data_IF_041308249163
#
_entry.id   IF_041308249163
#
_cell.length_a   1.000
_cell.length_b   1.000
_cell.length_c   1.000
_cell.angle_alpha   90.00
_cell.angle_beta   90.00
_cell.angle_gamma   90.00
#
_symmetry.space_group_name_H-M   'P 1'
#
loop_
_entity.id
_entity.type
_entity.pdbx_description
1 polymer ?
#
# COMPACT_ATOMS: atom_id res chain seq x y z
N UNK A 1 21.55 -34.48 -25.49
CA UNK A 1 20.70 -33.14 -25.18
C UNK A 1 21.28 -31.98 -25.91
N UNK A 2 20.43 -31.12 -26.71
CA UNK A 2 20.83 -29.90 -27.11
C UNK A 2 21.20 -29.10 -26.19
N UNK A 3 22.63 -28.39 -26.29
CA UNK A 3 22.74 -27.22 -25.03
C UNK A 3 22.47 -26.25 -25.16
N UNK A 4 21.02 -26.18 -26.43
CA UNK A 4 19.79 -24.62 -26.32
C UNK A 4 18.92 -24.88 -25.06
N UNK A 5 18.59 -25.97 -24.69
CA UNK A 5 17.77 -26.63 -23.72
C UNK A 5 17.86 -26.24 -22.33
N UNK A 6 19.30 -26.42 -22.14
CA UNK A 6 19.93 -25.78 -20.87
C UNK A 6 19.65 -24.41 -20.30
N UNK A 7 20.23 -23.76 -21.42
CA UNK A 7 20.16 -22.24 -21.77
C UNK A 7 18.83 -21.19 -21.00
N UNK A 8 17.82 -22.22 -21.27
CA UNK A 8 16.27 -22.19 -21.36
C UNK A 8 16.14 -22.26 -19.84
N UNK A 9 16.33 -23.24 -19.45
CA UNK A 9 16.16 -23.83 -17.94
C UNK A 9 16.77 -22.43 -17.30
N UNK A 10 17.54 -21.99 -17.60
CA UNK A 10 19.00 -21.47 -16.70
C UNK A 10 18.41 -19.85 -16.98
N UNK A 11 17.21 -19.66 -17.90
CA UNK A 11 17.00 -18.49 -18.11
C UNK A 11 15.55 -17.80 -17.55
N UNK A 12 15.29 -18.45 -16.46
CA UNK A 12 13.26 -18.27 -15.80
C UNK A 12 13.72 -18.76 -14.29
N UNK A 13 14.60 -18.52 -13.51
CA UNK A 13 15.52 -18.66 -12.43
C UNK A 13 14.92 -17.02 -12.19
N UNK A 14 14.33 -16.36 -11.37
CA UNK A 14 14.45 -15.28 -10.48
C UNK A 14 15.82 -15.31 -9.62
N UNK A 15 17.01 -14.30 -9.66
CA UNK A 15 17.70 -14.18 -8.69
C UNK A 15 17.19 -14.16 -7.33
N UNK A 16 17.83 -14.17 -6.17
CA UNK A 16 17.88 -14.15 -4.80
C UNK A 16 17.22 -12.32 -4.79
N UNK A 17 17.72 -12.03 -5.45
CA UNK A 17 17.46 -10.55 -4.72
C UNK A 17 16.20 -10.08 -5.81
N UNK A 18 15.43 -10.82 -6.83
CA UNK A 18 14.59 -10.58 -7.55
C UNK A 18 13.43 -11.18 -6.70
N UNK A 19 13.61 -12.22 -6.33
CA UNK A 19 12.75 -13.12 -5.26
C UNK A 19 12.19 -12.64 -4.18
N UNK A 20 13.61 -11.63 -3.19
CA UNK A 20 13.54 -10.81 -2.28
C UNK A 20 12.30 -10.08 -2.49
N UNK A 21 12.84 -9.32 -3.92
CA UNK A 21 12.23 -7.98 -3.96
C UNK A 21 10.51 -7.90 -4.43
N UNK A 22 10.10 -9.06 -4.74
CA UNK A 22 8.54 -10.21 -5.27
C UNK A 22 7.83 -10.28 -4.13
N UNK A 23 8.42 -10.51 -2.74
CA UNK A 23 8.13 -11.14 -1.75
C UNK A 23 7.81 -10.01 -0.98
N UNK A 24 8.76 -8.64 -1.02
CA UNK A 24 8.01 -7.85 -0.09
C UNK A 24 6.68 -7.17 -0.90
N UNK A 25 7.01 -7.02 -2.28
CA UNK A 25 5.90 -6.41 -3.20
C UNK A 25 4.87 -6.99 -2.39
N UNK A 26 4.89 -8.49 -2.79
CA UNK A 26 3.76 -9.45 -2.39
C UNK A 26 2.84 -9.40 -0.78
N UNK A 27 4.22 -9.15 -0.26
CA UNK A 27 3.47 -8.30 1.44
C UNK A 27 3.04 -6.86 1.40
N UNK A 28 3.62 -6.11 0.79
CA UNK A 28 2.63 -4.74 0.66
C UNK A 28 1.48 -5.24 0.10
N UNK A 29 1.45 -5.46 -1.18
CA UNK A 29 -0.16 -6.15 -1.27
C UNK A 29 -1.16 -6.56 -1.12
N UNK A 30 -0.47 -7.73 -0.10
CA UNK A 30 -1.60 -8.11 0.82
C UNK A 30 -2.22 -7.35 2.03
N UNK A 31 -0.80 -6.71 2.19
CA UNK A 31 -1.26 -5.27 3.84
C UNK A 31 -2.28 -4.11 3.11
N UNK A 32 -2.56 -4.06 2.01
CA UNK A 32 -2.92 -3.01 1.48
C UNK A 32 -4.71 -3.72 1.47
N UNK A 33 -4.54 -5.00 0.53
CA UNK A 33 -5.87 -5.58 0.17
C UNK A 33 -6.43 -5.76 2.11
N UNK A 34 -5.70 -6.04 2.73
CA UNK A 34 -6.60 -6.41 4.01
C UNK A 34 -7.12 -4.96 4.90
N UNK A 35 -6.34 -4.13 4.56
CA UNK A 35 -6.92 -2.67 5.05
C UNK A 35 -7.80 -2.11 4.45
N UNK A 36 -7.51 -2.27 2.95
CA UNK A 36 -9.14 -1.99 2.22
C UNK A 36 -10.21 -2.52 2.61
N UNK A 37 -9.94 -3.71 2.40
CA UNK A 37 -11.18 -4.60 3.31
C UNK A 37 -11.37 -3.94 4.91
N UNK A 38 -10.78 -4.34 5.45
CA UNK A 38 -11.28 -3.76 6.90
C UNK A 38 -11.99 -2.28 6.86
N UNK A 39 -11.42 -1.38 6.49
CA UNK A 39 -11.89 0.26 6.22
C UNK A 39 -13.36 0.13 5.47
N UNK A 40 -13.41 -0.68 4.69
CA UNK A 40 -14.47 -0.83 3.96
C UNK A 40 -15.96 -1.44 4.72
N UNK A 41 -15.28 -2.44 5.80
CA UNK A 41 -16.25 -2.83 6.38
C UNK A 41 -16.76 -1.72 7.90
N UNK A 42 -15.41 -1.26 8.36
CA UNK A 42 -15.44 -0.91 9.21
C UNK A 42 -16.15 0.28 9.39
N UNK A 43 -16.06 1.12 8.45
CA UNK A 43 -16.88 2.59 7.85
C UNK A 43 -17.74 2.29 7.10
N UNK A 44 -18.20 1.10 6.72
CA UNK A 44 -19.55 1.40 6.06
C UNK A 44 -20.89 2.02 6.41
N UNK A 45 -21.41 2.51 5.21
CA UNK A 45 -22.98 3.25 5.74
C UNK A 45 -23.60 3.54 4.57
N UNK A 46 -25.07 3.02 4.39
CA UNK A 46 -25.44 2.65 3.06
C UNK A 46 -25.62 4.22 2.12
N UNK A 47 -25.67 5.06 2.94
CA UNK A 47 -24.92 6.03 2.38
C UNK A 47 -23.75 6.58 1.51
N UNK A 48 -23.14 6.20 0.68
CA UNK A 48 -21.96 6.78 -0.17
C UNK A 48 -21.57 7.72 0.59
N UNK A 49 -22.04 8.92 0.27
CA UNK A 49 -21.39 10.48 0.97
C UNK A 49 -21.00 10.48 2.42
N UNK A 50 -21.46 10.28 3.62
CA UNK A 50 -21.22 9.66 4.68
C UNK A 50 -19.84 8.75 4.46
N UNK A 51 -20.35 7.41 4.09
CA UNK A 51 -18.77 6.87 3.77
C UNK A 51 -17.92 7.32 3.12
N UNK A 52 -17.53 8.62 2.00
CA UNK A 52 -16.96 8.90 1.20
C UNK A 52 -16.33 10.22 2.48
N UNK A 53 -16.87 10.55 3.20
CA UNK A 53 -16.52 11.66 4.27
C UNK A 53 -15.75 10.87 5.52
N UNK A 54 -16.37 9.54 6.14
CA UNK A 54 -15.83 8.50 7.00
C UNK A 54 -13.75 8.93 6.36
N UNK A 55 -13.78 8.10 5.47
CA UNK A 55 -12.75 8.23 4.47
C UNK A 55 -11.98 9.11 4.79
N UNK A 56 -12.41 10.02 4.13
CA UNK A 56 -11.75 11.87 4.29
C UNK A 56 -11.14 11.98 5.16
N UNK A 57 -11.97 11.84 6.25
CA UNK A 57 -11.74 12.20 7.56
C UNK A 57 -10.36 11.22 7.89
N UNK A 58 -10.18 10.21 7.96
CA UNK A 58 -9.41 8.92 8.37
C UNK A 58 -8.02 9.45 7.42
N UNK A 59 -7.97 9.79 6.23
CA UNK A 59 -7.14 10.31 5.50
C UNK A 59 -6.61 11.05 5.85
N UNK A 60 -6.95 12.18 6.49
CA UNK A 60 -6.09 13.60 6.84
C UNK A 60 -5.55 13.14 7.82
N UNK A 61 -6.19 12.08 8.84
CA UNK A 61 -5.83 12.01 10.67
C UNK A 61 -4.60 11.19 10.09
N UNK A 62 -4.58 10.64 9.19
CA UNK A 62 -3.47 9.58 9.06
C UNK A 62 -2.19 10.25 8.40
N UNK A 63 -2.62 10.98 7.45
CA UNK A 63 -1.46 11.83 6.74
C UNK A 63 -0.89 13.10 8.19
N UNK A 64 -1.89 13.47 8.61
CA UNK A 64 -1.10 14.63 9.79
C UNK A 64 -1.06 13.55 10.91
N UNK A 65 -1.16 12.76 11.24
CA UNK A 65 -0.64 11.45 11.98
C UNK A 65 1.11 11.32 12.06
N UNK A 66 1.33 11.04 10.50
CA UNK A 66 2.45 10.83 9.94
C UNK A 66 3.22 12.04 9.90
N UNK A 67 3.06 13.34 9.42
CA UNK A 67 3.42 14.62 9.02
C UNK A 67 3.83 15.48 10.77
N UNK A 68 3.05 15.12 11.70
CA UNK A 68 3.76 15.47 13.23
C UNK A 68 4.46 14.77 13.91
N UNK A 69 4.12 13.62 13.56
CA UNK A 69 5.31 12.53 14.24
C UNK A 69 6.94 12.72 14.13
N UNK A 70 7.66 12.51 15.02
CA UNK A 70 8.76 12.46 14.83
C UNK A 70 8.96 10.41 14.88
N UNK A 71 9.28 10.49 13.79
CA UNK A 71 9.82 8.85 13.77
C UNK A 71 10.39 8.33 14.02
N UNK A 72 11.62 8.95 13.37
CA UNK A 72 13.50 8.31 14.13
C UNK A 72 13.87 9.51 15.21
N UNK A 73 13.98 8.90 16.29
CA UNK A 73 15.35 9.50 17.21
C UNK A 73 16.69 10.10 16.40
N UNK A 74 17.09 9.64 15.17
CA UNK A 74 18.11 10.16 14.80
C UNK A 74 18.23 10.15 13.56
N UNK A 75 16.97 10.45 12.76
CA UNK A 75 16.96 11.13 11.50
C UNK A 75 18.12 12.04 10.97
N UNK A 76 18.12 11.98 9.79
CA UNK A 76 18.55 13.32 8.99
C UNK A 76 17.50 13.68 8.12
N UNK A 77 17.42 15.02 9.08
CA UNK A 77 16.00 16.18 8.59
C UNK A 77 15.50 15.72 7.13
N UNK A 78 16.30 16.11 6.09
CA UNK A 78 15.93 15.87 5.03
C UNK A 78 15.30 14.43 4.76
N UNK A 79 16.30 13.08 5.01
CA UNK A 79 15.35 11.99 4.87
C UNK A 79 13.84 11.73 5.46
N UNK A 80 13.79 12.13 6.67
CA UNK A 80 12.85 12.67 7.15
C UNK A 80 11.57 13.20 6.92
N UNK A 81 12.12 14.15 6.27
CA UNK A 81 10.65 14.61 5.55
C UNK A 81 10.34 14.30 4.31
N UNK A 82 11.38 13.76 3.06
CA UNK A 82 11.34 12.98 2.11
C UNK A 82 10.39 11.77 2.28
N UNK A 83 10.69 10.61 3.60
CA UNK A 83 9.76 9.49 4.09
C UNK A 83 8.68 9.97 4.17
N UNK A 84 8.20 11.11 5.18
CA UNK A 84 7.00 11.60 5.45
C UNK A 84 5.89 11.78 4.28
N UNK A 85 6.79 12.37 2.90
CA UNK A 85 5.96 12.76 2.22
C UNK A 85 5.47 11.88 1.36
N UNK A 86 6.53 11.01 1.03
CA UNK A 86 6.02 9.57 0.53
C UNK A 86 5.22 8.75 0.87
N UNK A 87 5.14 8.52 2.36
CA UNK A 87 4.01 7.83 3.15
C UNK A 87 2.55 7.89 3.20
N UNK A 88 2.49 10.34 2.97
CA UNK A 88 1.38 10.84 2.93
C UNK A 88 0.93 10.04 1.65
N UNK A 89 1.74 10.57 0.71
CA UNK A 89 1.33 10.08 -0.66
C UNK A 89 0.68 9.00 -0.67
N UNK A 90 1.32 7.75 -0.17
CA UNK A 90 1.08 6.50 -0.25
C UNK A 90 -0.36 6.18 0.74
N UNK A 91 -0.80 6.92 1.63
CA UNK A 91 -2.15 6.91 2.32
C UNK A 91 -2.88 7.19 1.27
N UNK A 92 -2.99 8.84 0.83
CA UNK A 92 -4.20 8.97 -0.44
C UNK A 92 -3.98 8.34 -1.47
N UNK A 93 -3.02 7.49 -1.98
CA UNK A 93 -3.69 6.70 -2.88
C UNK A 93 -4.02 5.01 -2.15
N UNK A 94 -3.87 5.19 -1.32
CA UNK A 94 -4.47 3.81 -0.74
C UNK A 94 -5.85 4.16 -0.53
N UNK A 95 -6.13 5.01 0.06
CA UNK A 95 -7.70 5.89 0.87
C UNK A 95 -8.44 5.86 -0.97
N UNK A 96 -8.14 6.65 -2.06
CA UNK A 96 -8.62 6.92 -3.02
C UNK A 96 -8.83 5.54 -3.61
N UNK A 97 -8.45 4.03 -3.72
CA UNK A 97 -8.37 3.18 -3.97
C UNK A 97 -9.43 2.36 -3.52
N UNK A 98 -10.03 2.78 -2.23
CA UNK A 98 -11.36 2.07 -1.51
C UNK A 98 -12.23 2.34 -2.15
N UNK A 99 -12.94 1.32 -2.68
CA UNK A 99 -14.71 1.14 -2.97
C UNK A 99 -15.28 1.19 -1.99
N UNK A 100 -16.81 1.60 -2.26
CA UNK A 100 -18.14 1.52 -1.46
C UNK A 100 -18.14 -0.07 -1.58
N UNK A 101 -18.45 -0.34 -0.59
CA UNK A 101 -18.91 -2.18 -0.32
C UNK A 101 -19.86 -2.74 -1.79
N UNK A 102 -20.89 -1.97 -1.47
CA UNK A 102 -21.95 -2.11 -2.77
C UNK A 102 -21.59 -1.39 -4.17
N UNK A 103 -20.27 -1.25 -4.27
CA UNK A 103 -19.92 -0.83 -5.71
C UNK A 103 -19.38 -2.08 -6.20
N UNK A 104 -18.76 -3.06 -5.19
CA UNK A 104 -18.25 -4.27 -5.72
C UNK A 104 -18.86 -5.54 -6.37
N UNK A 105 -20.28 -5.34 -6.25
CA UNK A 105 -20.81 -6.16 -7.05
C UNK A 105 -21.79 -5.87 -8.16
N UNK A 106 -20.87 -4.99 -9.06
CA UNK A 106 -21.89 -4.48 -10.14
C UNK A 106 -20.83 -4.69 -11.15
#
# INVERSE_FOLDING_TARGET
MPASQIREATNNMMTREEELRAQDQAQLIALVEIVRVVVGEVFFDDDRQVFRRRLAVLEKTSIDSITNRQLWANSIPDQETYIKEAAANYVTSIFSSIRHPNDVHR
#
